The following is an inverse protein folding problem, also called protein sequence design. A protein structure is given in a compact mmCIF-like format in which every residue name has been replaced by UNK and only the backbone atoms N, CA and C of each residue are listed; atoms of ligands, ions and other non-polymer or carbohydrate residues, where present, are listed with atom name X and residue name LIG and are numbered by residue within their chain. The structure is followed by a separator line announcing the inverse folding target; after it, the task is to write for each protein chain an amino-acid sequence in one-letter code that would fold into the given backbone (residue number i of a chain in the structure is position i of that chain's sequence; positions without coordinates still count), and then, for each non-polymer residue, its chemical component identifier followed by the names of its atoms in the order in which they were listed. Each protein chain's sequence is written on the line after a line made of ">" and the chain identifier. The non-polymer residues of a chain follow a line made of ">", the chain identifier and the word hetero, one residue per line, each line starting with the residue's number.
data_IF_994117693992
#
_entry.id   IF_994117693992
#
_cell.length_a   1.000
_cell.length_b   1.000
_cell.length_c   1.000
_cell.angle_alpha   90.00
_cell.angle_beta   90.00
_cell.angle_gamma   90.00
#
_symmetry.space_group_name_H-M   'P 1'
#
loop_
_entity.id
_entity.type
_entity.pdbx_description
1 polymer ?
#
# COMPACT_ATOMS: atom_id res chain seq x y z
N UNK A 1 14.43 8.76 -13.10
CA UNK A 1 13.64 8.48 -11.13
C UNK A 1 12.67 7.44 -11.48
N UNK A 2 12.62 6.56 -10.92
CA UNK A 2 11.85 5.33 -10.63
C UNK A 2 10.16 5.50 -10.90
N UNK A 3 10.21 6.58 -10.09
CA UNK A 3 8.66 7.01 -10.72
C UNK A 3 8.14 7.11 -11.97
N UNK A 4 8.91 7.39 -12.87
CA UNK A 4 8.79 7.60 -14.04
C UNK A 4 8.75 6.34 -15.11
N UNK A 5 9.93 5.73 -14.49
CA UNK A 5 9.58 4.18 -15.23
C UNK A 5 8.40 3.50 -14.71
N UNK A 6 8.13 3.54 -13.66
CA UNK A 6 7.16 3.17 -13.22
C UNK A 6 5.31 3.44 -13.93
N UNK A 7 5.31 5.07 -14.32
CA UNK A 7 4.31 5.58 -15.18
C UNK A 7 4.11 5.12 -16.16
N UNK A 8 5.67 4.73 -16.83
CA UNK A 8 5.47 3.95 -18.48
C UNK A 8 5.66 2.85 -18.53
N UNK A 9 4.96 1.88 -17.66
CA UNK A 9 4.94 0.65 -17.34
C UNK A 9 3.52 -0.31 -16.45
N UNK A 10 2.60 -0.20 -17.19
CA UNK A 10 1.32 -1.08 -16.55
C UNK A 10 1.85 -3.18 -16.20
N UNK A 11 1.66 -2.95 -15.00
CA UNK A 11 2.39 -4.85 -14.37
C UNK A 11 0.73 -5.27 -14.60
N UNK A 12 0.58 -6.29 -14.85
CA UNK A 12 -0.45 -7.22 -14.31
C UNK A 12 -0.79 -7.28 -12.59
N UNK A 13 0.09 -7.16 -11.25
CA UNK A 13 0.22 -7.64 -10.47
C UNK A 13 1.31 -6.68 -9.90
N UNK A 14 1.01 -5.86 -9.06
CA UNK A 14 1.91 -5.14 -7.91
C UNK A 14 1.58 -5.34 -6.66
N UNK A 15 3.18 -6.10 -5.60
CA UNK A 15 3.37 -6.54 -4.27
C UNK A 15 4.09 -5.23 -3.98
N UNK A 16 3.63 -4.59 -2.47
CA UNK A 16 3.92 -3.41 -1.93
C UNK A 16 3.68 -3.47 -0.49
N UNK A 17 4.21 -2.82 0.50
CA UNK A 17 4.26 -2.68 1.46
C UNK A 17 3.77 -1.53 2.73
N UNK A 18 3.48 -1.18 3.49
CA UNK A 18 3.33 0.21 4.09
C UNK A 18 3.93 -0.58 5.39
N UNK A 19 4.29 1.03 5.95
CA UNK A 19 4.58 0.94 7.87
C UNK A 19 3.76 0.57 8.76
N UNK A 20 2.16 1.17 8.16
CA UNK A 20 1.22 1.11 9.32
C UNK A 20 -0.28 1.16 8.50
N UNK A 21 -1.25 0.06 8.35
CA UNK A 21 -2.59 -0.18 8.22
C UNK A 21 -3.46 0.47 9.40
N UNK A 22 -3.85 1.63 9.10
CA UNK A 22 -4.55 2.74 10.70
C UNK A 22 -5.80 2.09 10.82
N UNK A 23 -6.54 2.19 12.36
CA UNK A 23 -7.62 1.65 12.76
C UNK A 23 -8.94 1.91 11.34
N UNK A 24 -8.82 3.34 10.47
CA UNK A 24 -10.19 3.40 9.85
C UNK A 24 -9.28 2.94 8.42
N UNK A 25 -8.78 1.74 8.09
CA UNK A 25 -8.48 1.22 6.93
C UNK A 25 -7.09 2.26 6.10
N UNK A 26 -6.39 2.81 6.62
CA UNK A 26 -5.72 3.27 5.80
C UNK A 26 -4.60 3.31 5.50
N UNK A 27 -3.53 2.91 4.62
CA UNK A 27 -1.70 2.96 4.80
C UNK A 27 -1.73 3.69 4.65
N UNK A 28 -0.45 3.73 5.60
CA UNK A 28 0.11 4.87 6.08
C UNK A 28 1.47 4.63 5.86
N UNK A 29 2.32 5.66 6.10
CA UNK A 29 3.86 6.03 5.58
C UNK A 29 4.39 6.52 5.97
N UNK A 30 5.49 7.48 6.70
CA UNK A 30 6.18 8.64 7.03
C UNK A 30 7.17 9.33 5.92
N UNK A 31 7.39 8.46 5.11
CA UNK A 31 8.18 8.40 3.66
C UNK A 31 6.95 8.96 3.04
N UNK A 32 6.90 10.48 2.38
CA UNK A 32 6.12 11.11 0.96
C UNK A 32 6.34 10.47 -0.28
N UNK A 33 8.33 10.83 -0.45
CA UNK A 33 8.35 9.91 -1.35
C UNK A 33 7.96 8.48 -1.81
N UNK A 34 8.25 7.53 -1.12
CA UNK A 34 8.33 6.04 -0.88
C UNK A 34 6.70 5.75 -1.48
N UNK A 35 5.63 6.67 -0.55
CA UNK A 35 3.96 6.92 -0.95
C UNK A 35 4.04 7.41 -2.47
N UNK A 36 4.29 8.08 -2.97
CA UNK A 36 4.90 8.82 -4.21
C UNK A 36 5.29 7.74 -5.20
N UNK A 37 5.70 6.68 -5.18
CA UNK A 37 6.35 5.72 -6.09
C UNK A 37 5.08 4.48 -5.57
N UNK A 38 5.00 4.12 -4.52
CA UNK A 38 4.04 2.94 -4.66
C UNK A 38 2.49 3.66 -5.01
N UNK A 39 1.94 4.59 -5.22
CA UNK A 39 0.74 5.14 -5.71
C UNK A 39 0.52 4.77 -7.10
N UNK A 40 1.84 5.31 -7.66
CA UNK A 40 1.99 5.51 -9.35
C UNK A 40 1.88 3.42 -9.44
N UNK A 41 2.60 2.92 -8.90
CA UNK A 41 3.01 1.46 -8.98
C UNK A 41 1.40 0.73 -8.59
N UNK A 42 0.72 1.17 -7.87
CA UNK A 42 -1.40 0.66 -7.66
C UNK A 42 -1.92 0.99 -8.78
N UNK A 43 -1.53 2.39 -9.00
CA UNK A 43 -2.54 2.82 -10.41
C UNK A 43 -2.42 2.50 -11.36
N UNK A 44 -0.77 1.73 -11.68
CA UNK A 44 -0.58 1.35 -13.12
C UNK A 44 -0.42 -0.43 -12.77
N UNK A 45 -1.03 -0.82 -11.89
CA UNK A 45 -1.01 -2.16 -11.65
C UNK A 45 -2.63 -2.85 -11.92
N UNK A 46 -2.80 -3.95 -12.51
CA UNK A 46 -4.49 -4.42 -12.51
C UNK A 46 -4.92 -4.96 -11.19
N UNK A 47 -4.33 -5.52 -10.34
CA UNK A 47 -4.26 -5.65 -9.07
C UNK A 47 -2.91 -5.36 -8.37
N UNK A 48 -3.60 -4.86 -6.97
CA UNK A 48 -2.48 -4.57 -6.10
C UNK A 48 -2.45 -5.53 -4.71
N UNK A 49 -1.10 -6.06 -4.20
CA UNK A 49 -1.39 -6.50 -2.55
C UNK A 49 -0.88 -5.91 -2.03
N UNK A 50 -0.86 -5.83 -0.58
CA UNK A 50 -0.42 -5.35 0.36
C UNK A 50 0.20 -6.94 1.01
N UNK A 51 1.46 -6.42 1.43
CA UNK A 51 2.23 -7.41 2.33
C UNK A 51 2.81 -6.39 3.94
N UNK A 52 1.96 -7.08 4.73
CA UNK A 52 1.53 -6.13 5.55
C UNK A 52 1.94 -7.30 6.95
N UNK A 53 2.88 -7.41 7.92
CA UNK A 53 2.72 -7.91 9.21
C UNK A 53 1.60 -7.57 10.02
N UNK A 54 1.21 -8.02 10.63
CA UNK A 54 0.04 -8.34 11.75
C UNK A 54 0.37 -7.30 13.00
N UNK A 55 1.76 -7.15 13.29
CA UNK A 55 2.31 -6.15 14.06
C UNK A 55 2.35 -4.56 13.41
N UNK A 56 1.81 -4.27 12.12
CA UNK A 56 1.64 -3.19 11.91
C UNK A 56 -0.02 -2.62 11.69
N UNK A 57 -0.85 -3.51 11.87
CA UNK A 57 -1.88 -3.18 12.24
C UNK A 57 -2.46 -1.81 13.31
N UNK A 58 -3.43 -1.28 13.33
CA UNK A 58 -3.89 -0.60 13.96
C UNK A 58 -2.67 0.66 14.43
N UNK A 59 -1.95 1.17 13.44
CA UNK A 59 -0.66 1.59 13.60
C UNK A 59 -0.96 2.87 12.28
N UNK A 60 -1.03 4.40 12.97
CA UNK A 60 -1.08 5.23 12.18
C UNK A 60 0.37 6.31 11.50
N UNK A 61 0.87 6.81 10.75
CA UNK A 61 1.60 7.43 9.94
C UNK A 61 1.02 8.57 9.30
N UNK A 62 2.28 9.60 9.64
CA UNK A 62 2.26 10.97 8.53
C UNK A 62 1.19 11.11 7.20
N UNK A 63 1.77 9.85 6.41
CA UNK A 63 1.24 10.44 4.99
C UNK A 63 0.20 8.96 4.61
N UNK A 64 -0.54 9.40 3.98
CA UNK A 64 -1.46 8.33 3.86
C UNK A 64 -0.96 8.02 2.28
N UNK A 65 -1.07 6.90 1.71
CA UNK A 65 -0.89 6.03 0.79
C UNK A 65 -2.18 5.96 -0.07
N UNK A 66 -3.51 5.13 0.39
CA UNK A 66 -4.32 4.81 0.06
C UNK A 66 -5.16 4.06 0.55
N UNK A 67 -6.71 3.60 0.60
CA UNK A 67 -7.59 3.11 1.36
C UNK A 67 -7.35 1.49 1.21
N UNK A 68 -7.79 0.61 2.19
CA UNK A 68 -7.31 -0.61 2.00
C UNK A 68 -8.84 -1.20 1.08
N UNK A 69 -9.55 -0.34 1.10
CA UNK A 69 -10.52 -1.12 0.05
C UNK A 69 -9.99 -0.26 -1.78
N UNK A 70 -9.22 0.39 -1.93
CA UNK A 70 -8.22 0.26 -2.98
C UNK A 70 -8.00 -0.67 -3.60
N UNK A 71 -7.22 -1.44 -3.24
CA UNK A 71 -7.05 -2.52 -3.23
C UNK A 71 -7.15 -4.32 -3.53
N UNK A 72 -6.68 -5.02 -4.15
CA UNK A 72 -6.87 -6.38 -4.45
C UNK A 72 -7.13 -6.85 -3.03
N UNK A 73 -5.63 -7.08 -2.64
CA UNK A 73 -6.20 -7.89 -1.29
C UNK A 73 -4.99 -7.71 -0.02
N UNK A 74 -4.84 -8.30 0.89
CA UNK A 74 -3.60 -8.53 1.72
C UNK A 74 -2.94 -10.14 2.36
N UNK A 75 -1.70 -9.60 1.93
CA UNK A 75 -0.92 -11.29 2.56
C UNK A 75 -0.35 -10.84 3.96
N UNK A 76 -1.17 -11.66 4.99
CA UNK A 76 -0.05 -11.20 6.44
C UNK A 76 -0.33 -12.73 6.87
N UNK A 77 0.75 -12.25 8.15
CA UNK A 77 0.80 -13.32 8.88
C UNK A 77 -0.67 -13.55 10.26
N UNK A 78 -1.69 -12.56 10.15
CA UNK A 78 -2.57 -12.17 11.25
C UNK A 78 -4.12 -11.96 10.12
N UNK A 79 -5.26 -12.14 11.04
CA UNK A 79 -6.60 -11.59 9.96
C UNK A 79 -6.74 -10.32 10.37
N UNK A 80 -6.77 -9.64 8.96
CA UNK A 80 -6.89 -8.35 8.62
C UNK A 80 -8.18 -7.50 9.49
N UNK A 81 -8.14 -6.32 10.12
CA UNK A 81 -9.25 -5.79 10.84
C UNK A 81 -10.29 -5.54 10.40
N UNK A 82 -11.79 -5.72 10.71
CA UNK A 82 -12.72 -4.83 9.78
C UNK A 82 -12.39 -3.49 9.94
N UNK A 83 -12.99 -2.94 8.90
CA UNK A 83 -13.19 -1.09 8.88
C UNK A 83 -14.13 -1.16 8.39
#
# INVERSE_FOLDING_TARGET
>A
EAYKAIADFTANIAFFSCRGLSPKGMLTDFSESENFVRSRMIAHSQKAYLLCAGDKFNKAYFHNLCSYKDISGNISDAPVPEF
#
